data_IF_588893135434
#
_entry.id   IF_588893135434
#
_cell.length_a   1.000
_cell.length_b   1.000
_cell.length_c   1.000
_cell.angle_alpha   90.00
_cell.angle_beta   90.00
_cell.angle_gamma   90.00
#
_symmetry.space_group_name_H-M   'P 1'
#
loop_
_entity.id
_entity.type
_entity.pdbx_description
1 polymer ?
#
# COMPACT_ATOMS: atom_id res chain seq x y z
N UNK A 1 3.90 -17.50 27.35
CA UNK A 1 4.58 -16.67 27.24
C UNK A 1 4.53 -16.94 25.59
N UNK A 2 3.72 -15.88 24.94
CA UNK A 2 3.84 -16.07 23.39
C UNK A 2 5.02 -14.76 23.20
N UNK A 3 6.04 -15.21 22.78
CA UNK A 3 7.01 -14.18 22.34
C UNK A 3 6.07 -13.25 20.95
N UNK A 4 6.08 -11.84 21.77
CA UNK A 4 5.99 -10.73 20.67
C UNK A 4 6.59 -10.73 19.67
N UNK A 5 6.05 -10.71 18.18
CA UNK A 5 6.47 -10.50 16.76
C UNK A 5 7.65 -9.62 16.90
N UNK A 6 8.54 -9.12 17.53
CA UNK A 6 9.59 -7.74 17.38
C UNK A 6 9.92 -7.85 15.61
N UNK A 7 9.06 -8.31 14.62
CA UNK A 7 9.38 -8.22 13.33
C UNK A 7 8.57 -7.73 12.48
N UNK A 8 7.29 -7.19 12.65
CA UNK A 8 6.44 -6.70 12.09
C UNK A 8 6.86 -5.33 11.39
N UNK A 9 7.33 -4.61 11.87
CA UNK A 9 7.42 -2.91 11.54
C UNK A 9 8.93 -2.59 11.39
N UNK A 10 9.74 -3.69 11.57
CA UNK A 10 11.52 -3.31 10.95
C UNK A 10 12.17 -3.59 9.89
N UNK A 11 12.72 -2.41 9.04
CA UNK A 11 13.12 -3.11 7.70
C UNK A 11 14.55 -3.74 8.30
N UNK A 12 14.47 -5.11 8.44
CA UNK A 12 15.73 -6.06 8.51
C UNK A 12 15.79 -7.23 8.04
N UNK A 13 17.13 -7.14 8.21
CA UNK A 13 17.30 -9.17 7.53
C UNK A 13 16.71 -9.90 8.85
N UNK A 14 15.58 -11.37 8.17
CA UNK A 14 15.20 -11.65 9.00
C UNK A 14 13.70 -11.43 9.37
N UNK A 15 12.96 -10.12 9.17
CA UNK A 15 12.05 -10.03 9.49
C UNK A 15 11.10 -10.64 8.21
N UNK A 16 9.69 -9.93 8.53
CA UNK A 16 8.92 -10.75 7.36
C UNK A 16 8.61 -9.46 6.10
N UNK A 17 9.03 -9.77 4.93
CA UNK A 17 8.65 -9.03 4.37
C UNK A 17 7.68 -7.99 3.67
N UNK A 18 6.75 -7.73 4.88
CA UNK A 18 5.69 -6.58 4.92
C UNK A 18 5.87 -5.05 4.11
N UNK A 19 5.95 -4.69 2.64
CA UNK A 19 7.09 -3.59 2.30
C UNK A 19 6.06 -3.26 1.32
N UNK A 20 5.91 -2.00 1.79
CA UNK A 20 5.02 -0.95 0.58
C UNK A 20 6.31 -0.12 -0.27
N UNK A 21 6.13 0.27 -1.62
CA UNK A 21 6.97 1.21 -2.06
C UNK A 21 6.05 2.22 -2.16
N UNK A 22 6.31 3.50 -1.99
CA UNK A 22 5.64 4.70 -2.59
C UNK A 22 7.20 6.05 -3.52
N UNK A 23 5.79 6.02 -4.38
CA UNK A 23 6.56 7.29 -4.45
C UNK A 23 6.05 8.70 -4.20
N UNK A 24 6.97 9.29 -3.54
CA UNK A 24 6.59 10.51 -3.00
C UNK A 24 6.13 11.72 -3.83
N UNK A 25 6.46 11.79 -4.79
CA UNK A 25 6.30 12.89 -6.02
C UNK A 25 5.57 13.13 -6.97
N UNK A 26 4.76 11.44 -7.50
CA UNK A 26 3.34 11.50 -7.68
C UNK A 26 2.49 12.28 -7.08
N UNK A 27 1.82 12.69 -8.10
CA UNK A 27 0.25 13.44 -7.78
C UNK A 27 -0.54 12.68 -8.28
N UNK A 28 -2.22 12.16 -7.84
CA UNK A 28 -2.91 11.70 -8.62
C UNK A 28 -4.49 12.20 -7.88
N UNK A 29 -5.24 12.29 -8.85
CA UNK A 29 -6.59 12.46 -8.78
C UNK A 29 -7.44 10.89 -8.16
N UNK A 30 -8.13 11.13 -6.89
CA UNK A 30 -8.94 10.20 -6.64
C UNK A 30 -10.40 9.81 -7.20
N UNK A 31 -9.97 8.30 -8.24
CA UNK A 31 -11.39 8.51 -8.69
C UNK A 31 -12.09 7.30 -7.93
N UNK A 32 -13.31 7.55 -7.47
CA UNK A 32 -14.00 6.68 -6.47
C UNK A 32 -14.29 5.29 -7.25
N UNK A 33 -14.81 5.24 -8.60
CA UNK A 33 -15.12 3.86 -9.32
C UNK A 33 -13.54 3.04 -9.60
N UNK A 34 -12.57 3.98 -9.57
CA UNK A 34 -10.94 3.50 -9.78
C UNK A 34 -10.26 2.21 -8.73
N UNK A 35 -11.11 2.76 -6.99
CA UNK A 35 -10.83 2.40 -5.95
C UNK A 35 -11.29 0.88 -5.95
N UNK A 36 -10.27 -0.04 -5.49
CA UNK A 36 -10.62 -1.42 -5.52
C UNK A 36 -11.87 -1.60 -4.57
N UNK A 37 -12.40 -0.74 -3.22
CA UNK A 37 -13.31 -1.38 -2.64
C UNK A 37 -14.18 -1.66 -3.35
N UNK A 38 -15.82 -2.10 -3.01
CA UNK A 38 -17.01 -2.21 -3.44
C UNK A 38 -17.96 -1.09 -3.34
N UNK A 39 -18.02 -0.32 -2.80
CA UNK A 39 -18.35 1.80 -2.24
C UNK A 39 -17.58 2.23 -2.96
N UNK A 40 -17.99 3.39 -3.77
CA UNK A 40 -18.07 4.63 -4.27
C UNK A 40 -18.05 5.61 -3.09
N UNK A 41 -18.43 5.50 -2.16
CA UNK A 41 -18.77 6.30 -0.73
C UNK A 41 -17.08 6.91 -0.47
N UNK A 42 -16.61 7.51 -0.94
CA UNK A 42 -15.59 7.97 -0.22
C UNK A 42 -15.49 9.50 -0.19
N UNK A 43 -15.01 10.72 0.59
CA UNK A 43 -15.11 12.04 1.08
C UNK A 43 -13.43 12.14 -0.03
N UNK A 44 -12.48 11.64 -0.13
CA UNK A 44 -11.84 12.13 -1.16
C UNK A 44 -11.88 12.50 -2.55
N UNK A 45 -13.26 11.93 -3.06
CA UNK A 45 -13.30 11.68 -4.58
C UNK A 45 -13.30 13.33 -5.04
N UNK A 46 -12.21 13.14 -6.20
CA UNK A 46 -11.93 14.27 -7.12
C UNK A 46 -10.92 15.46 -6.50
N UNK A 47 -10.22 14.54 -5.34
CA UNK A 47 -9.17 15.14 -4.30
C UNK A 47 -7.78 14.95 -5.25
N UNK A 48 -7.15 15.92 -5.13
CA UNK A 48 -5.87 15.54 -5.80
C UNK A 48 -4.69 15.12 -4.61
N UNK A 49 -4.34 13.75 -4.84
CA UNK A 49 -3.32 13.53 -3.09
C UNK A 49 -1.86 13.69 -3.89
N UNK A 50 -0.91 13.96 -2.68
CA UNK A 50 0.16 13.49 -2.57
C UNK A 50 0.69 11.87 -2.96
N UNK A 51 1.94 11.98 -3.36
CA UNK A 51 2.19 9.86 -2.97
C UNK A 51 1.57 9.29 -3.69
N UNK A 52 2.01 8.18 -4.34
CA UNK A 52 1.17 7.18 -4.61
C UNK A 52 2.47 5.81 -4.18
N UNK A 53 1.27 4.57 -3.80
CA UNK A 53 1.60 3.27 -3.99
C UNK A 53 2.09 2.93 -5.29
N UNK A 54 3.20 2.19 -5.43
CA UNK A 54 3.96 1.71 -6.37
C UNK A 54 3.48 0.03 -6.35
N UNK A 55 4.04 -0.36 -5.12
CA UNK A 55 4.21 -2.05 -5.08
C UNK A 55 3.89 -1.98 -3.58
N UNK A 56 3.32 -3.33 -3.45
CA UNK A 56 2.81 -3.62 -1.59
C UNK A 56 3.30 -5.12 -2.03
N UNK A 57 3.93 -5.18 -0.75
CA UNK A 57 4.41 -7.08 -0.72
C UNK A 57 4.16 -7.24 0.67
N UNK A 58 3.12 -8.53 0.48
CA UNK A 58 2.93 -9.11 2.36
C UNK A 58 3.38 -10.67 2.30
N UNK A 59 4.72 -10.54 3.16
CA UNK A 59 5.56 -11.47 3.88
C UNK A 59 6.37 -12.16 2.21
N UNK A 60 6.76 -11.36 1.33
CA UNK A 60 7.44 -11.37 0.50
C UNK A 60 7.05 -11.45 -1.03
N UNK A 61 5.52 -12.00 -0.94
CA UNK A 61 4.65 -12.38 -2.15
C UNK A 61 4.08 -10.50 -2.34
N UNK A 62 4.33 -10.52 -3.72
CA UNK A 62 3.51 -9.12 -4.64
C UNK A 62 2.06 -9.20 -4.72
N UNK A 63 1.67 -8.05 -4.14
CA UNK A 63 0.09 -7.98 -4.17
C UNK A 63 -0.45 -6.59 -4.89
N UNK A 64 0.24 -5.79 -4.89
CA UNK A 64 0.38 -4.78 -5.93
C UNK A 64 1.73 -4.63 -6.43
N UNK A 65 1.16 -4.31 -7.85
CA UNK A 65 2.47 -3.84 -8.72
C UNK A 65 2.05 -2.80 -10.02
N UNK A 66 3.46 -1.88 -10.15
CA UNK A 66 2.92 -0.83 -11.04
C UNK A 66 1.44 0.01 -10.36
N UNK A 67 1.42 -0.30 -9.29
CA UNK A 67 0.17 0.48 -8.58
C UNK A 67 -1.25 0.07 -9.28
N UNK A 68 -0.88 -1.45 -9.14
CA UNK A 68 -2.44 -1.99 -9.80
C UNK A 68 -2.18 -3.47 -9.12
N UNK A 69 -3.72 -3.97 -8.98
CA UNK A 69 -3.27 -5.01 -7.87
C UNK A 69 -2.66 -6.24 -8.80
N UNK A 70 -1.81 -7.30 -8.59
CA UNK A 70 -1.44 -8.43 -9.14
C UNK A 70 -1.53 -9.95 -8.99
#
# INVERSE_FOLDING_TARGET
MHPAAAGALSLSAGAAANLVLVDPVARWTVNAGALASRSRNTPYAGRKLPGRVQATFLRGRPTVLDGKIA
#
